data_IF_392270420843
#
_entry.id   IF_392270420843
#
_cell.length_a   1.000
_cell.length_b   1.000
_cell.length_c   1.000
_cell.angle_alpha   90.00
_cell.angle_beta   90.00
_cell.angle_gamma   90.00
#
_symmetry.space_group_name_H-M   'P 1'
#
loop_
_entity.id
_entity.type
_entity.pdbx_description
1 polymer ?
#
# COMPACT_ATOMS: atom_id res chain seq x y z
N UNK A 1 -11.09 21.76 8.91
CA UNK A 1 -11.97 19.94 8.63
C UNK A 1 -12.04 19.67 7.58
N UNK A 2 -11.90 18.39 7.03
CA UNK A 2 -12.07 17.47 5.53
C UNK A 2 -13.67 17.41 6.30
N UNK A 3 -14.07 18.06 5.42
CA UNK A 3 -15.87 17.24 4.91
C UNK A 3 -15.93 15.98 3.94
N UNK A 4 -17.28 15.35 4.31
CA UNK A 4 -17.22 14.29 4.13
C UNK A 4 -17.11 13.38 2.12
N UNK A 5 -16.87 14.78 1.48
CA UNK A 5 -16.61 14.23 0.12
C UNK A 5 -14.87 14.22 0.04
N UNK A 6 -14.30 15.15 0.96
CA UNK A 6 -12.58 15.20 0.96
C UNK A 6 -12.34 13.60 1.81
N UNK A 7 -12.72 13.22 2.57
CA UNK A 7 -12.48 11.82 3.71
C UNK A 7 -12.75 10.98 1.99
N UNK A 8 -13.54 10.73 1.31
CA UNK A 8 -13.86 9.82 0.71
C UNK A 8 -13.02 9.48 -0.68
N UNK A 9 -12.41 11.09 -0.90
CA UNK A 9 -11.34 11.22 -1.80
C UNK A 9 -10.49 10.55 -1.25
N UNK A 10 -10.13 11.41 -0.34
CA UNK A 10 -8.61 10.65 0.72
C UNK A 10 -8.67 8.71 0.64
N UNK A 11 -9.88 8.10 0.74
CA UNK A 11 -9.78 6.68 0.49
C UNK A 11 -9.59 6.13 -0.63
N UNK A 12 -10.44 6.95 -2.08
CA UNK A 12 -10.04 6.26 -3.25
C UNK A 12 -8.63 6.51 -3.56
N UNK A 13 -7.79 7.48 -2.83
CA UNK A 13 -6.42 7.61 -3.09
C UNK A 13 -5.95 7.18 -2.73
N UNK A 14 -5.99 6.68 -1.03
CA UNK A 14 -5.47 5.10 -0.86
C UNK A 14 -5.66 3.82 -1.62
N UNK A 15 -6.39 4.00 -2.21
CA UNK A 15 -7.08 2.23 -2.82
C UNK A 15 -6.21 2.45 -4.30
N UNK A 16 -6.05 3.68 -4.89
CA UNK A 16 -5.43 3.83 -5.77
C UNK A 16 -3.64 3.90 -5.89
N UNK A 17 -3.11 4.19 -4.79
CA UNK A 17 -1.94 4.03 -4.27
C UNK A 17 -1.51 2.82 -4.30
N UNK A 18 -2.42 1.91 -3.71
CA UNK A 18 -1.80 0.16 -3.78
C UNK A 18 -1.80 0.20 -5.13
N UNK A 19 -2.88 -0.09 -5.42
CA UNK A 19 -3.21 -0.34 -7.51
C UNK A 19 -1.84 0.37 -7.92
N UNK A 20 -1.08 1.57 -8.01
CA UNK A 20 0.01 2.07 -8.63
C UNK A 20 1.24 1.42 -8.42
N UNK A 21 1.01 0.55 -6.59
CA UNK A 21 2.08 -0.33 -6.20
C UNK A 21 2.24 -1.78 -7.44
N UNK A 22 1.14 -2.56 -7.40
CA UNK A 22 0.72 -3.39 -8.13
C UNK A 22 1.40 -3.07 -10.03
N UNK A 23 0.77 -2.14 -10.81
CA UNK A 23 1.48 -1.73 -11.78
C UNK A 23 2.83 -1.50 -12.04
N UNK A 24 3.38 -0.57 -11.08
CA UNK A 24 4.93 -0.61 -11.42
C UNK A 24 5.40 -1.71 -11.19
N UNK A 25 5.25 -2.66 -9.76
CA UNK A 25 6.03 -4.02 -10.02
C UNK A 25 5.89 -5.28 -11.28
N UNK A 26 4.85 -4.69 -11.70
CA UNK A 26 4.61 -5.70 -12.47
C UNK A 26 5.30 -5.23 -14.58
N UNK A 27 4.76 -3.56 -14.75
CA UNK A 27 5.08 -3.07 -15.67
C UNK A 27 7.15 -3.22 -15.62
N UNK A 28 7.80 -3.05 -14.40
CA UNK A 28 9.19 -3.05 -14.16
C UNK A 28 9.74 -4.14 -13.79
N UNK A 29 8.54 -5.52 -13.65
CA UNK A 29 9.41 -7.01 -13.68
C UNK A 29 10.27 -6.74 -12.06
N UNK A 30 9.68 -5.87 -11.33
CA UNK A 30 10.39 -5.57 -10.06
C UNK A 30 10.69 -6.95 -9.02
N UNK A 31 11.17 -7.37 -8.85
CA UNK A 31 11.38 -8.75 -8.07
C UNK A 31 11.71 -8.20 -6.20
N UNK A 32 10.51 -7.89 -5.25
CA UNK A 32 10.33 -7.34 -4.19
C UNK A 32 9.45 -8.79 -3.50
N UNK A 33 8.89 -9.59 -3.86
CA UNK A 33 8.56 -10.88 -2.98
C UNK A 33 7.09 -10.17 -2.70
N UNK A 34 6.41 -9.63 -3.88
CA UNK A 34 5.04 -9.08 -3.26
C UNK A 34 4.07 -10.12 -3.27
N UNK A 35 3.53 -10.42 -2.18
CA UNK A 35 2.70 -11.44 -2.03
C UNK A 35 1.20 -10.78 -1.68
N UNK A 36 0.09 -10.89 -2.22
CA UNK A 36 -1.28 -10.39 -2.12
C UNK A 36 -1.88 -11.58 -1.43
N UNK A 37 -2.66 -11.04 -0.53
CA UNK A 37 -3.96 -11.38 0.59
C UNK A 37 -2.97 -11.12 2.23
N UNK A 38 -3.97 -10.43 2.77
CA UNK A 38 -3.97 -9.89 4.22
C UNK A 38 -5.37 -10.45 5.23
N UNK A 39 -4.79 -10.69 6.18
CA UNK A 39 -6.03 -11.37 7.04
C UNK A 39 -6.17 -10.28 8.11
N UNK A 40 -6.75 -9.77 8.57
CA UNK A 40 -7.57 -9.12 9.88
C UNK A 40 -7.91 -9.85 10.95
N UNK A 41 -7.28 -9.69 12.04
CA UNK A 41 -7.75 -11.00 13.32
C UNK A 41 -8.65 -10.82 14.10
N UNK A 42 -9.27 -11.00 14.58
CA UNK A 42 -10.66 -10.72 15.76
C UNK A 42 -10.47 -11.19 16.54
N UNK A 43 -9.48 -10.39 17.86
CA UNK A 43 -9.63 -11.21 19.48
C UNK A 43 -10.70 -10.79 20.12
N UNK A 44 -11.64 -10.46 19.66
CA UNK A 44 -13.04 -9.80 20.22
C UNK A 44 -13.80 -10.05 19.57
N UNK A 45 -15.52 -10.67 19.95
CA UNK A 45 -16.61 -10.36 19.43
C UNK A 45 -17.08 -9.23 18.40
N UNK A 46 -16.43 -8.15 18.90
CA UNK A 46 -16.96 -6.59 18.74
C UNK A 46 -16.46 -6.07 17.90
N UNK A 47 -15.16 -6.71 17.37
CA UNK A 47 -14.30 -6.47 16.19
C UNK A 47 -14.86 -7.05 14.84
N UNK A 48 -15.52 -8.11 15.11
CA UNK A 48 -16.32 -8.44 13.69
C UNK A 48 -17.43 -7.92 13.23
N UNK A 49 -18.17 -7.13 13.95
CA UNK A 49 -19.23 -5.77 14.11
C UNK A 49 -18.14 -4.81 12.96
N UNK A 50 -17.00 -4.10 13.26
CA UNK A 50 -15.82 -3.05 12.27
C UNK A 50 -15.95 -4.15 11.28
N UNK A 51 -15.07 -5.11 10.98
CA UNK A 51 -14.71 -5.86 9.79
C UNK A 51 -15.87 -5.52 8.84
N UNK A 52 -17.50 -5.40 9.20
CA UNK A 52 -18.43 -6.26 8.57
C UNK A 52 -18.79 -4.84 7.89
N UNK A 53 -18.29 -3.51 8.91
CA UNK A 53 -18.78 -2.36 8.34
C UNK A 53 -17.34 -1.85 7.43
N UNK A 54 -16.27 -1.90 7.66
CA UNK A 54 -15.22 -1.83 6.88
C UNK A 54 -15.21 -2.23 5.48
N UNK A 55 -15.71 -3.57 5.53
CA UNK A 55 -15.72 -4.52 4.47
C UNK A 55 -17.46 -3.68 3.19
N UNK A 56 -18.56 -3.01 3.89
CA UNK A 56 -19.29 -2.75 3.54
C UNK A 56 -18.61 -1.42 2.41
N UNK A 57 -17.82 -0.71 3.48
CA UNK A 57 -17.43 0.48 2.78
C UNK A 57 -16.51 -0.01 1.92
N UNK A 58 -15.72 -0.37 2.13
CA UNK A 58 -14.95 -0.48 0.66
C UNK A 58 -15.69 -1.03 -0.42
N UNK A 59 -16.44 -1.72 -0.48
CA UNK A 59 -17.62 -2.72 -1.17
C UNK A 59 -18.56 -1.16 -2.19
N UNK A 60 -18.75 0.14 -1.24
CA UNK A 60 -19.49 1.28 -1.89
C UNK A 60 -18.43 2.11 -2.17
N UNK A 61 -17.01 2.06 -1.89
CA UNK A 61 -16.27 3.10 -2.92
C UNK A 61 -15.67 2.40 -4.33
N UNK A 62 -16.19 1.00 -5.06
CA UNK A 62 -15.84 0.04 -5.53
C UNK A 62 -14.67 -0.73 -5.43
N UNK A 63 -14.76 -1.17 -4.57
CA UNK A 63 -12.78 -1.80 -4.21
C UNK A 63 -13.62 -3.18 -5.00
N UNK A 64 -12.30 -3.90 -5.86
CA UNK A 64 -12.92 -4.81 -6.64
C UNK A 64 -12.39 -5.81 -5.89
N UNK A 65 -11.37 -6.22 -5.33
CA UNK A 65 -10.80 -7.48 -4.54
C UNK A 65 -11.66 -8.30 -3.42
N UNK A 66 -11.31 -9.37 -3.45
CA UNK A 66 -11.85 -10.40 -2.47
C UNK A 66 -12.22 -9.60 -1.14
N UNK A 67 -13.31 -9.66 -0.32
CA UNK A 67 -12.98 -9.11 0.64
C UNK A 67 -14.15 -10.55 1.77
N UNK A 68 -13.61 -11.24 2.64
CA UNK A 68 -13.98 -12.21 3.36
C UNK A 68 -13.80 -12.38 3.86
N UNK A 69 -15.44 -12.40 5.09
CA UNK A 69 -15.52 -12.20 6.60
C UNK A 69 -15.10 -13.84 7.14
N UNK A 70 -14.21 -14.14 7.98
CA UNK A 70 -14.30 -15.51 8.67
C UNK A 70 -14.87 -15.80 9.74
N UNK A 71 -15.56 -16.63 9.88
CA UNK A 71 -16.00 -17.53 11.41
C UNK A 71 -15.15 -18.00 11.99
N UNK A 72 -15.29 -18.30 13.58
CA UNK A 72 -14.30 -18.78 14.70
C UNK A 72 -14.31 -20.50 13.81
N UNK A 73 -15.02 -20.48 13.46
CA UNK A 73 -14.48 -22.25 12.93
C UNK A 73 -14.12 -22.38 11.68
N UNK A 74 -13.82 -21.32 10.99
CA UNK A 74 -13.04 -21.05 9.57
C UNK A 74 -11.30 -20.52 10.00
N UNK A 75 -11.17 -20.27 11.42
CA UNK A 75 -9.38 -19.56 11.48
C UNK A 75 -8.33 -20.56 11.75
N UNK A 76 -8.69 -21.48 12.00
CA UNK A 76 -7.71 -23.19 11.82
C UNK A 76 -7.22 -23.24 10.27
N UNK A 77 -8.06 -22.33 9.02
CA UNK A 77 -7.23 -22.60 8.30
C UNK A 77 -6.85 -21.53 7.69
N UNK A 78 -6.44 -20.59 8.20
CA UNK A 78 -5.37 -19.02 7.82
C UNK A 78 -4.72 -18.82 9.25
N UNK A 79 -4.88 -19.23 10.36
CA UNK A 79 -4.04 -19.28 11.46
C UNK A 79 -3.82 -20.80 12.40
N UNK A 80 -2.73 -20.98 12.68
CA UNK A 80 -2.74 -22.08 13.57
C UNK A 80 -3.05 -22.05 15.18
N UNK A 81 -4.41 -20.93 15.24
CA UNK A 81 -4.69 -20.73 16.68
C UNK A 81 -6.33 -20.73 16.70
N UNK A 82 -6.55 -21.02 17.76
CA UNK A 82 -8.32 -21.26 18.33
C UNK A 82 -8.23 -20.13 19.21
N UNK A 83 -7.48 -18.98 19.16
CA UNK A 83 -7.28 -17.50 19.87
C UNK A 83 -8.64 -16.63 19.44
N UNK A 84 -8.45 -16.43 18.25
CA UNK A 84 -9.07 -15.61 17.10
C UNK A 84 -10.79 -15.73 17.17
N UNK A 85 -11.61 -15.04 17.23
CA UNK A 85 -12.89 -15.19 17.32
C UNK A 85 -13.95 -14.88 15.62
N UNK A 86 -12.59 -14.98 14.63
CA UNK A 86 -13.09 -14.52 13.36
C UNK A 86 -11.89 -13.14 12.82
N UNK A 87 -12.34 -12.93 11.33
CA UNK A 87 -11.04 -12.22 10.40
C UNK A 87 -11.99 -11.54 9.57
N UNK A 88 -11.21 -10.74 8.84
CA UNK A 88 -11.47 -10.50 7.34
C UNK A 88 -10.55 -10.79 6.42
N UNK A 89 -10.45 -11.69 5.47
CA UNK A 89 -9.25 -11.61 4.32
C UNK A 89 -9.80 -10.47 3.50
N UNK A 90 -8.55 -10.08 3.33
CA UNK A 90 -8.32 -8.76 2.09
C UNK A 90 -7.40 -8.99 1.05
N UNK A 91 -7.96 -9.51 -0.41
CA UNK A 91 -6.94 -10.23 -1.30
C UNK A 91 -6.47 -8.75 -2.19
N UNK A 92 -6.47 -7.80 -1.99
CA UNK A 92 -6.36 -6.29 -2.54
C UNK A 92 -4.91 -5.70 -1.53
N UNK A 93 -4.96 -5.98 -0.45
CA UNK A 93 -4.07 -6.13 0.66
C UNK A 93 -3.11 -6.98 0.32
N UNK A 94 -1.53 -6.50 0.66
CA UNK A 94 -0.40 -7.46 0.71
C UNK A 94 0.93 -7.16 1.67
N UNK A 95 1.50 -8.20 1.05
CA UNK A 95 3.08 -7.41 1.76
C UNK A 95 4.27 -7.64 0.68
N UNK A 96 5.61 -6.92 0.86
CA UNK A 96 6.22 -6.94 0.07
C UNK A 96 7.76 -7.14 0.60
N UNK A 97 9.12 -6.77 0.19
CA UNK A 97 10.07 -6.26 0.59
C UNK A 97 10.45 -4.90 0.54
N UNK A 98 10.59 -4.29 1.19
CA UNK A 98 10.26 -2.52 1.12
C UNK A 98 11.78 -2.36 0.51
N UNK A 99 12.73 -2.75 0.38
CA UNK A 99 14.09 -2.50 -0.14
C UNK A 99 14.01 -2.84 -1.34
N UNK A 100 14.14 -4.36 -1.78
CA UNK A 100 13.99 -4.65 -3.18
C UNK A 100 13.01 -3.78 -3.89
N UNK A 101 12.10 -3.34 -3.47
CA UNK A 101 10.68 -2.48 -4.12
C UNK A 101 11.64 -1.34 -4.23
N UNK A 102 12.39 -0.67 -3.44
CA UNK A 102 12.97 0.79 -3.70
C UNK A 102 14.05 0.84 -4.92
N UNK A 103 15.03 -0.62 -4.51
CA UNK A 103 15.80 -0.73 -5.36
C UNK A 103 15.53 -0.92 -7.03
N UNK A 104 14.22 -1.66 -7.02
CA UNK A 104 13.48 -2.22 -8.34
C UNK A 104 12.99 -0.53 -8.80
N UNK A 105 12.52 0.11 -8.03
CA UNK A 105 11.82 1.53 -8.79
C UNK A 105 13.17 2.45 -9.18
N UNK A 106 14.40 2.50 -8.52
CA UNK A 106 15.72 3.23 -8.97
C UNK A 106 15.91 2.80 -10.23
N UNK A 107 16.29 1.11 -10.05
CA UNK A 107 16.53 0.30 -11.50
C UNK A 107 15.53 1.08 -12.69
N UNK A 108 14.18 0.74 -12.42
CA UNK A 108 13.34 1.07 -13.45
C UNK A 108 13.43 3.03 -14.22
N UNK A 109 13.62 3.47 -12.69
CA UNK A 109 14.03 5.16 -13.16
C UNK A 109 15.13 5.34 -13.72
N UNK A 110 16.21 4.60 -14.22
CA UNK A 110 18.06 4.77 -14.62
C UNK A 110 17.26 4.04 -16.09
N UNK A 111 16.88 3.49 -16.13
CA UNK A 111 16.60 2.29 -17.85
C UNK A 111 15.32 3.84 -18.70
N UNK A 112 14.32 4.33 -17.98
CA UNK A 112 13.85 5.48 -18.06
C UNK A 112 14.70 6.55 -18.25
N UNK A 113 16.12 6.93 -17.84
CA UNK A 113 16.93 7.85 -18.27
C UNK A 113 17.03 8.77 -17.20
N UNK A 114 16.60 8.00 -16.11
CA UNK A 114 16.75 9.01 -14.72
C UNK A 114 18.12 8.97 -13.92
N UNK A 115 19.12 10.25 -14.07
CA UNK A 115 20.39 10.20 -13.29
C UNK A 115 19.90 10.05 -11.75
N UNK A 116 20.06 9.00 -11.04
CA UNK A 116 20.40 9.29 -9.48
C UNK A 116 21.88 9.36 -8.98
N UNK A 117 21.48 9.97 -8.02
CA UNK A 117 23.10 10.65 -7.46
C UNK A 117 23.12 10.43 -5.71
N UNK A 118 24.00 9.49 -5.16
CA UNK A 118 23.83 9.16 -4.03
C UNK A 118 25.11 10.13 -3.54
N UNK A 119 25.37 10.37 -2.07
CA UNK A 119 25.75 11.14 -1.53
C UNK A 119 25.53 12.51 -1.36
N UNK A 120 24.69 13.17 -1.68
CA UNK A 120 24.05 14.21 -2.64
C UNK A 120 23.62 14.89 -2.08
N UNK A 121 23.26 15.01 -0.99
CA UNK A 121 22.06 15.52 -0.10
C UNK A 121 21.55 17.17 0.00
N UNK A 122 20.52 17.74 -1.00
CA UNK A 122 19.76 18.70 -1.01
C UNK A 122 20.14 19.62 0.56
N UNK A 123 20.73 20.34 0.24
CA UNK A 123 20.95 21.67 1.06
C UNK A 123 20.07 22.76 0.77
N UNK A 124 19.73 23.00 -0.12
CA UNK A 124 18.62 24.04 -0.95
C UNK A 124 17.75 24.10 -2.12
N UNK A 125 16.81 24.36 -2.41
CA UNK A 125 15.90 24.23 -3.36
C UNK A 125 15.54 25.64 -3.57
N UNK A 126 15.93 26.64 -4.87
CA UNK A 126 15.75 27.52 -5.41
C UNK A 126 14.06 27.43 -6.82
N UNK A 127 13.61 28.00 -6.60
CA UNK A 127 12.27 28.03 -7.33
C UNK A 127 11.88 28.95 -8.10
N UNK A 128 12.30 28.85 -9.61
CA UNK A 128 12.09 30.05 -10.61
C UNK A 128 12.11 29.67 -11.86
N UNK A 129 12.12 29.98 -13.03
CA UNK A 129 12.03 29.81 -14.19
C UNK A 129 13.01 28.53 -14.46
N UNK A 130 14.13 28.76 -13.95
CA UNK A 130 14.84 27.79 -14.19
C UNK A 130 15.03 27.25 -12.35
N UNK A 131 14.46 25.42 -11.98
CA UNK A 131 14.78 25.41 -10.66
C UNK A 131 16.16 24.96 -10.19
N UNK A 132 16.86 24.78 -9.49
CA UNK A 132 18.29 25.11 -8.67
C UNK A 132 17.95 24.04 -7.51
N UNK A 133 19.04 23.08 -7.93
CA UNK A 133 19.35 21.92 -6.38
C UNK A 133 20.20 22.29 -5.73
N UNK A 134 20.63 22.55 -4.67
CA UNK A 134 21.78 22.84 -4.02
C UNK A 134 22.29 21.34 -3.45
N UNK A 135 23.33 21.06 -3.37
CA UNK A 135 24.15 20.01 -2.62
C UNK A 135 25.77 20.83 -1.95
N UNK A 136 26.33 20.17 -1.43
CA UNK A 136 27.83 20.15 -1.01
C UNK A 136 28.60 20.35 -1.70
N UNK A 137 28.25 19.45 -2.83
CA UNK A 137 29.18 19.11 -3.92
C UNK A 137 29.09 20.27 -5.39
N UNK A 138 27.99 20.83 -4.98
CA UNK A 138 27.53 22.05 -6.02
C UNK A 138 25.74 22.52 -6.72
N UNK A 139 25.29 22.72 -7.95
CA UNK A 139 24.11 23.01 -8.29
C UNK A 139 24.40 22.21 -9.52
#
# INVERSE_FOLDING_TARGET
MIGADGVRQLKLMGLEAVEMVRRRVEEFQIDCDLTWGYCDLANKPAHLDGFAEDKAELESLGYRHELRLLQPQQMHQVVGSDRYCGGMIDMGSGHLHPLNLALGEAAAAQALGVRLFEHSAVTRIDYGPQVKVHTAGGH
#
